data_IF_678123722465
#
_entry.id   IF_678123722465
#
_cell.length_a   1.000
_cell.length_b   1.000
_cell.length_c   1.000
_cell.angle_alpha   90.00
_cell.angle_beta   90.00
_cell.angle_gamma   90.00
#
_symmetry.space_group_name_H-M   'P 1'
#
loop_
_entity.id
_entity.type
_entity.pdbx_description
1 polymer ?
#
# COMPACT_ATOMS: atom_id res chain seq x y z
N UNK A 1 -6.77 -24.21 29.01
CA UNK A 1 -6.94 -22.72 28.91
C UNK A 1 -6.94 -22.41 27.49
N UNK A 2 -8.20 -22.54 26.93
CA UNK A 2 -7.85 -22.70 25.76
C UNK A 2 -8.29 -20.65 24.97
N UNK A 3 -7.25 -20.13 25.17
CA UNK A 3 -7.32 -18.83 24.39
C UNK A 3 -7.81 -18.42 23.07
N UNK A 4 -9.25 -18.18 23.00
CA UNK A 4 -10.17 -17.56 21.88
C UNK A 4 -9.44 -16.77 21.07
N UNK A 5 -8.67 -16.66 20.22
CA UNK A 5 -7.67 -16.46 19.13
C UNK A 5 -9.25 -15.95 18.33
N UNK A 6 -9.60 -14.20 18.93
CA UNK A 6 -10.45 -13.29 18.52
C UNK A 6 -10.03 -13.30 16.35
N UNK A 7 -10.79 -13.39 15.78
CA UNK A 7 -10.74 -13.42 14.48
C UNK A 7 -10.24 -12.75 14.08
N UNK A 8 -9.38 -11.26 13.67
CA UNK A 8 -9.05 -10.25 13.12
C UNK A 8 -8.96 -10.09 11.94
N UNK A 9 -9.21 -11.24 11.32
CA UNK A 9 -9.34 -10.89 9.81
C UNK A 9 -10.57 -9.55 9.64
N UNK A 10 -10.15 -8.69 8.35
CA UNK A 10 -11.32 -8.26 8.07
C UNK A 10 -12.26 -8.45 7.23
N UNK A 11 -12.71 -9.78 7.13
CA UNK A 11 -13.54 -10.71 6.46
C UNK A 11 -14.90 -10.11 7.10
N UNK A 12 -15.18 -9.69 8.60
CA UNK A 12 -15.99 -8.70 9.39
C UNK A 12 -15.88 -7.79 9.05
N UNK A 13 -15.90 -7.17 7.76
CA UNK A 13 -16.13 -5.55 7.73
C UNK A 13 -17.39 -5.64 6.79
N UNK A 14 -18.79 -5.14 6.72
CA UNK A 14 -19.83 -5.01 6.28
C UNK A 14 -19.23 -4.27 4.89
N UNK A 15 -19.36 -5.96 3.66
CA UNK A 15 -18.90 -5.13 2.61
C UNK A 15 -17.56 -5.41 1.74
N UNK A 16 -17.22 -6.48 2.56
CA UNK A 16 -15.71 -7.09 1.92
C UNK A 16 -14.84 -6.26 1.67
N UNK A 17 -13.69 -6.66 1.54
CA UNK A 17 -12.56 -6.48 0.55
C UNK A 17 -12.03 -6.21 -1.17
N UNK A 18 -11.82 -5.30 -1.49
CA UNK A 18 -11.43 -5.64 -2.92
C UNK A 18 -11.18 -6.64 -3.61
N UNK A 19 -11.58 -7.02 -4.48
CA UNK A 19 -11.01 -8.52 -5.10
C UNK A 19 -9.87 -8.33 -5.65
N UNK A 20 -8.97 -9.52 -5.08
CA UNK A 20 -7.37 -8.98 -5.88
C UNK A 20 -7.11 -8.85 -7.56
N UNK A 21 -8.42 -9.48 -8.17
CA UNK A 21 -8.24 -9.27 -10.07
C UNK A 21 -8.75 -7.89 -10.38
N UNK A 22 -9.54 -7.23 -9.19
CA UNK A 22 -10.06 -5.77 -9.80
C UNK A 22 -8.86 -5.03 -9.19
N UNK A 23 -8.36 -5.35 -8.20
CA UNK A 23 -6.80 -4.36 -7.77
C UNK A 23 -5.48 -5.28 -8.74
N UNK A 24 -5.55 -5.82 -9.29
CA UNK A 24 -4.67 -6.05 -10.15
C UNK A 24 -4.89 -5.31 -11.69
N UNK A 25 -6.16 -5.50 -12.07
CA UNK A 25 -6.25 -4.93 -13.10
C UNK A 25 -6.75 -3.55 -13.43
N UNK A 26 -7.13 -2.94 -11.98
CA UNK A 26 -6.71 -1.34 -12.01
C UNK A 26 -5.80 -1.14 -12.09
N UNK A 27 -4.62 -1.48 -11.56
CA UNK A 27 -3.31 -1.07 -11.15
C UNK A 27 -2.36 -1.34 -12.94
N UNK A 28 -3.02 -2.01 -12.97
CA UNK A 28 -2.60 -2.46 -14.86
C UNK A 28 -2.95 -1.61 -16.01
N UNK A 29 -4.21 -1.37 -15.67
CA UNK A 29 -4.45 0.13 -16.22
C UNK A 29 -3.74 1.12 -16.55
N UNK A 30 -3.74 1.37 -15.08
CA UNK A 30 -3.25 2.63 -14.69
C UNK A 30 -1.69 2.82 -14.72
N UNK A 31 -0.65 1.54 -15.11
CA UNK A 31 1.13 1.58 -15.31
C UNK A 31 1.52 2.76 -15.85
N UNK A 32 0.80 3.58 -17.09
CA UNK A 32 1.38 4.20 -17.49
C UNK A 32 1.14 5.39 -17.30
N UNK A 33 0.57 5.83 -16.54
CA UNK A 33 0.16 7.19 -16.12
C UNK A 33 0.65 7.44 -14.42
N UNK A 34 0.96 5.92 -13.89
CA UNK A 34 0.97 6.16 -12.24
C UNK A 34 1.89 7.37 -11.75
N UNK A 35 3.25 6.98 -12.64
CA UNK A 35 4.41 7.50 -12.28
C UNK A 35 4.27 9.39 -12.27
N UNK A 36 3.54 10.03 -13.45
CA UNK A 36 3.10 11.77 -13.10
C UNK A 36 2.29 11.91 -12.14
N UNK A 37 1.72 11.04 -11.41
CA UNK A 37 1.04 11.57 -10.31
C UNK A 37 1.60 11.28 -8.77
N UNK A 38 2.60 10.18 -8.58
CA UNK A 38 2.87 8.95 -7.72
C UNK A 38 4.16 9.63 -6.48
N UNK A 39 3.88 11.12 -6.57
CA UNK A 39 4.60 11.86 -5.67
C UNK A 39 4.50 11.74 -4.08
N UNK A 40 3.32 11.41 -3.62
CA UNK A 40 2.93 10.83 -2.16
C UNK A 40 3.99 9.36 -2.14
N UNK A 41 3.53 8.51 -3.12
CA UNK A 41 4.05 7.32 -3.24
C UNK A 41 5.76 7.06 -3.19
N UNK A 42 6.61 8.55 -3.74
CA UNK A 42 7.81 8.71 -3.68
C UNK A 42 7.84 9.13 -2.73
N UNK A 43 7.74 9.56 -1.77
CA UNK A 43 7.90 10.41 -0.31
C UNK A 43 7.48 9.44 0.79
N UNK A 44 6.67 8.88 0.57
CA UNK A 44 6.13 7.27 1.53
C UNK A 44 7.75 6.52 1.37
N UNK A 45 7.41 5.62 0.44
CA UNK A 45 8.74 5.11 -0.20
C UNK A 45 10.23 5.40 0.22
N UNK A 46 10.60 6.60 -0.31
CA UNK A 46 11.67 7.13 0.25
C UNK A 46 12.76 7.49 1.63
N UNK A 47 11.05 7.58 2.61
CA UNK A 47 11.26 7.76 3.46
C UNK A 47 11.21 6.02 4.85
N UNK A 48 10.31 5.34 4.00
CA UNK A 48 10.84 4.04 4.58
C UNK A 48 12.27 3.20 4.25
N UNK A 49 12.54 3.51 2.64
CA UNK A 49 14.01 3.35 2.55
C UNK A 49 15.31 4.12 3.78
N UNK A 50 14.98 5.37 4.27
CA UNK A 50 15.27 5.72 4.96
C UNK A 50 15.91 5.25 6.52
N UNK A 51 14.49 4.49 6.85
CA UNK A 51 14.37 3.66 8.07
C UNK A 51 14.94 2.20 8.37
N UNK A 52 14.88 1.96 6.87
CA UNK A 52 16.51 0.48 7.09
C UNK A 52 17.50 0.83 7.69
N UNK A 53 18.13 -0.05 8.20
CA UNK A 53 19.33 -0.03 9.29
C UNK A 53 20.72 0.47 8.60
N UNK A 54 21.34 1.47 9.59
CA UNK A 54 22.86 1.60 8.89
C UNK A 54 23.89 0.59 8.65
N UNK A 55 24.31 0.74 7.12
CA UNK A 55 24.99 -0.66 7.16
C UNK A 55 24.56 -2.11 6.86
N UNK A 56 22.96 -1.66 6.46
CA UNK A 56 22.50 -2.76 6.22
C UNK A 56 22.64 -3.47 4.76
N UNK A 57 23.42 -3.96 4.33
CA UNK A 57 23.73 -4.79 2.78
C UNK A 57 23.24 -6.06 2.19
N UNK A 58 22.10 -5.91 1.74
CA UNK A 58 21.31 -7.42 1.40
C UNK A 58 21.64 -8.15 0.54
N UNK A 59 22.11 -9.15 -0.32
CA UNK A 59 22.78 -9.86 -1.10
C UNK A 59 21.52 -10.33 -1.82
N UNK A 60 20.16 -10.00 -1.18
CA UNK A 60 18.99 -10.84 -1.91
C UNK A 60 17.80 -9.82 -1.39
N UNK A 61 17.49 -9.03 -2.03
CA UNK A 61 15.81 -8.02 -1.46
C UNK A 61 14.73 -8.32 -2.66
N UNK A 62 13.84 -8.48 -2.16
CA UNK A 62 12.22 -8.24 -2.96
C UNK A 62 11.64 -7.11 -2.50
N UNK A 63 11.54 -6.64 -3.55
CA UNK A 63 10.79 -4.98 -3.81
C UNK A 63 9.02 -5.98 -3.92
N UNK A 64 8.39 -5.61 -2.87
CA UNK A 64 7.05 -6.44 -3.07
C UNK A 64 5.71 -5.34 -3.25
N UNK A 65 5.48 -5.74 -4.13
CA UNK A 65 4.20 -4.61 -4.65
C UNK A 65 4.97 -3.76 -5.62
N UNK A 66 5.88 -4.00 -6.69
CA UNK A 66 7.11 -2.85 -7.19
C UNK A 66 5.90 -2.13 -8.14
N UNK A 67 5.09 -2.26 -8.36
CA UNK A 67 4.54 -1.07 -9.05
C UNK A 67 5.42 -0.91 -10.71
N UNK A 68 5.56 0.33 -10.87
CA UNK A 68 5.96 0.89 -11.90
C UNK A 68 8.01 0.17 -12.10
N UNK A 69 8.18 0.06 -10.66
CA UNK A 69 9.97 -0.60 -10.44
C UNK A 69 10.14 0.85 -9.92
N UNK A 70 9.72 1.78 -9.53
CA UNK A 70 10.60 3.02 -8.97
C UNK A 70 11.71 2.58 -8.00
N UNK A 71 10.80 1.79 -6.80
CA UNK A 71 11.61 1.57 -5.83
C UNK A 71 12.55 0.23 -6.02
N UNK A 72 11.99 -0.47 -7.32
CA UNK A 72 13.14 -1.60 -7.13
C UNK A 72 14.27 -0.96 -7.96
N UNK A 73 14.58 -0.03 -8.40
CA UNK A 73 15.78 1.07 -9.06
C UNK A 73 16.43 1.89 -7.85
N UNK A 74 15.40 2.38 -6.89
CA UNK A 74 16.33 2.74 -6.32
C UNK A 74 17.17 1.62 -4.88
N UNK A 75 16.49 0.37 -4.69
CA UNK A 75 16.96 -0.38 -3.91
C UNK A 75 18.34 -1.14 -5.07
N UNK A 76 18.04 -1.12 -6.38
CA UNK A 76 19.04 -1.81 -6.94
C UNK A 76 20.65 -0.32 -6.90
N UNK A 77 20.24 0.82 -7.12
CA UNK A 77 20.94 1.62 -6.48
C UNK A 77 21.54 2.10 -5.52
N UNK A 78 21.17 1.40 -4.49
CA UNK A 78 21.49 1.59 -2.99
C UNK A 78 22.28 -0.01 -2.38
N UNK A 79 22.03 -0.86 -3.53
CA UNK A 79 22.52 -2.25 -2.90
C UNK A 79 22.90 -2.72 -4.45
N UNK A 80 23.92 -2.52 -5.11
CA UNK A 80 24.41 -2.38 -6.50
C UNK A 80 24.47 -4.38 -6.92
N UNK A 81 25.55 -4.68 -5.02
CA UNK A 81 26.03 -5.80 -5.13
C UNK A 81 24.73 -6.75 -4.94
N UNK A 82 23.71 -6.49 -4.51
CA UNK A 82 22.88 -7.45 -4.39
C UNK A 82 21.19 -7.82 -5.45
N UNK A 83 21.28 -8.99 -5.74
CA UNK A 83 20.11 -9.73 -6.07
C UNK A 83 18.56 -9.25 -5.94
N UNK A 84 18.03 -8.36 -6.98
CA UNK A 84 16.90 -8.32 -6.31
C UNK A 84 15.69 -9.08 -7.27
N UNK A 85 14.25 -9.13 -6.70
CA UNK A 85 13.41 -9.36 -7.48
C UNK A 85 12.56 -8.12 -7.02
N UNK A 86 11.43 -8.14 -8.43
CA UNK A 86 10.66 -7.16 -8.41
C UNK A 86 9.24 -7.93 -8.55
N UNK A 87 8.44 -7.97 -7.32
CA UNK A 87 7.20 -8.56 -7.42
C UNK A 87 5.74 -8.06 -7.19
N UNK A 88 4.91 -8.18 -8.25
CA UNK A 88 3.59 -7.70 -7.93
C UNK A 88 2.83 -8.43 -8.40
N UNK A 89 1.37 -7.89 -8.23
CA UNK A 89 -0.13 -8.72 -8.89
C UNK A 89 -0.58 -8.44 -10.14
N UNK A 90 -0.33 -6.90 -10.67
CA UNK A 90 -0.37 -6.52 -11.83
C UNK A 90 0.63 -6.28 -12.65
N UNK A 91 0.35 -7.08 -13.18
CA UNK A 91 1.43 -8.02 -14.73
C UNK A 91 1.19 -6.30 -15.50
N UNK A 92 0.39 -5.69 -15.71
CA UNK A 92 0.84 -4.67 -16.64
C UNK A 92 1.73 -3.76 -15.87
N UNK A 93 1.63 -3.76 -14.60
CA UNK A 93 2.95 -2.77 -13.38
C UNK A 93 4.28 -3.64 -14.24
N UNK A 94 4.49 -4.73 -13.95
CA UNK A 94 5.53 -5.50 -14.44
C UNK A 94 6.03 -5.25 -15.91
N UNK A 95 5.41 -5.09 -16.35
CA UNK A 95 5.54 -5.04 -18.02
C UNK A 95 5.85 -3.54 -18.42
N UNK A 96 5.11 -2.31 -17.50
CA UNK A 96 6.03 -1.16 -17.68
C UNK A 96 7.77 -1.16 -17.00
N UNK A 97 7.69 -1.67 -15.85
CA UNK A 97 8.93 -1.82 -14.76
C UNK A 97 10.03 -2.63 -15.53
N UNK A 98 9.70 -3.54 -16.01
CA UNK A 98 10.75 -4.62 -16.89
C UNK A 98 11.87 -4.35 -18.12
N UNK A 99 11.48 -2.91 -18.66
CA UNK A 99 12.33 -2.28 -20.00
C UNK A 99 13.13 -1.24 -18.96
N UNK A 100 12.64 -0.77 -17.76
CA UNK A 100 13.61 0.41 -17.02
C UNK A 100 14.38 -0.32 -15.90
N UNK A 101 14.15 -1.80 -15.65
CA UNK A 101 15.54 -2.51 -14.79
C UNK A 101 15.06 -2.16 -13.36
N UNK A 102 16.57 -2.05 -12.49
CA UNK A 102 16.67 -2.28 -11.21
C UNK A 102 16.16 -3.29 -10.53
N UNK A 103 15.89 -4.35 -10.87
CA UNK A 103 15.57 -5.78 -10.56
C UNK A 103 16.34 -6.86 -11.03
N UNK A 104 16.64 -7.66 -10.42
CA UNK A 104 17.29 -9.37 -11.65
C UNK A 104 16.07 -9.81 -12.07
N UNK A 105 14.90 -9.50 -11.21
CA UNK A 105 13.98 -10.66 -11.60
C UNK A 105 12.44 -9.96 -11.81
N UNK A 106 11.40 -9.89 -12.41
CA UNK A 106 10.25 -9.39 -12.09
C UNK A 106 9.05 -9.99 -12.53
N UNK A 107 8.43 -10.75 -11.32
CA UNK A 107 7.64 -12.01 -11.14
C UNK A 107 5.92 -11.36 -11.28
N UNK A 108 5.16 -12.25 -11.63
CA UNK A 108 3.40 -11.86 -10.88
C UNK A 108 3.85 -12.72 -10.07
N UNK A 109 2.92 -12.41 -8.69
CA UNK A 109 2.62 -12.90 -7.74
C UNK A 109 1.89 -12.23 -6.87
N UNK A 110 1.29 -13.04 -5.56
CA UNK A 110 0.54 -12.53 -4.74
C UNK A 110 1.46 -12.74 -3.39
N UNK A 111 0.90 -11.51 -2.10
CA UNK A 111 1.83 -11.05 -1.56
C UNK A 111 1.43 -12.04 -0.43
N UNK A 112 -0.26 -12.68 -0.49
CA UNK A 112 -0.04 -13.52 0.39
C UNK A 112 0.21 -14.69 -0.03
N UNK A 113 0.97 -14.97 -0.54
CA UNK A 113 1.14 -16.71 -1.21
C UNK A 113 2.96 -16.22 -2.02
N UNK A 114 3.91 -16.09 -1.86
CA UNK A 114 4.68 -15.34 -2.61
C UNK A 114 5.60 -16.65 -2.71
N UNK A 115 6.35 -16.65 -3.96
CA UNK A 115 6.49 -17.50 -5.21
C UNK A 115 7.96 -17.86 -4.96
N UNK A 116 8.51 -17.60 -3.69
CA UNK A 116 9.61 -18.17 -3.04
C UNK A 116 9.84 -18.82 -1.87
N UNK A 117 11.64 -19.78 -2.07
CA UNK A 117 11.35 -20.37 -1.21
C UNK A 117 11.76 -20.18 0.15
N UNK A 118 11.82 -20.85 1.04
CA UNK A 118 12.31 -20.44 2.68
C UNK A 118 13.55 -19.77 3.06
N UNK A 119 13.85 -18.74 4.01
CA UNK A 119 15.09 -18.30 3.81
C UNK A 119 15.85 -17.46 2.75
N UNK A 120 15.08 -17.11 1.57
CA UNK A 120 15.68 -16.91 0.63
C UNK A 120 16.12 -14.97 0.76
N UNK A 121 15.35 -14.23 1.26
CA UNK A 121 15.52 -13.12 1.16
C UNK A 121 16.59 -12.44 2.69
N UNK A 122 17.30 -11.24 2.45
CA UNK A 122 17.71 -10.34 3.48
C UNK A 122 16.76 -9.47 4.20
N UNK A 123 16.40 -9.19 2.65
CA UNK A 123 14.82 -7.89 3.01
C UNK A 123 14.31 -8.16 1.99
N UNK A 124 12.79 -7.95 2.50
CA UNK A 124 11.42 -7.65 1.82
C UNK A 124 11.19 -6.04 2.22
N UNK A 125 11.10 -4.93 0.96
CA UNK A 125 10.70 -3.75 1.09
C UNK A 125 9.52 -4.28 0.62
N UNK A 126 8.11 -2.81 0.90
CA UNK A 126 7.10 -3.23 0.30
C UNK A 126 6.30 -1.34 0.87
N UNK A 127 6.00 -0.47 -0.21
CA UNK A 127 5.70 0.64 0.28
C UNK A 127 4.40 0.81 -0.39
N UNK A 128 3.31 1.04 0.25
CA UNK A 128 1.57 1.54 -0.41
C UNK A 128 1.14 0.10 -1.06
N UNK A 129 1.52 -0.67 -0.36
CA UNK A 129 1.24 -2.06 -1.01
C UNK A 129 0.17 -2.89 -0.34
N UNK A 130 0.93 -3.27 0.59
CA UNK A 130 -0.16 -4.51 1.67
C UNK A 130 -1.29 -4.08 2.00
N UNK A 131 -2.25 -2.87 1.75
CA UNK A 131 -3.21 -2.45 2.14
C UNK A 131 -3.95 -2.85 1.00
N UNK A 132 -3.90 -3.44 0.02
CA UNK A 132 -4.86 -4.11 -0.56
C UNK A 132 -4.83 -5.56 -0.70
N UNK A 133 -3.96 -6.37 0.34
CA UNK A 133 -3.81 -7.46 0.66
C UNK A 133 -4.83 -7.87 1.79
N UNK A 134 -6.09 -9.01 1.26
CA UNK A 134 -6.97 -9.55 1.81
C UNK A 134 -6.67 -9.56 3.59
N UNK A 135 -5.66 -10.32 3.68
CA UNK A 135 -5.39 -11.57 4.74
C UNK A 135 -3.52 -10.62 5.24
N UNK A 136 -3.52 -9.81 5.93
CA UNK A 136 -2.30 -9.21 5.98
C UNK A 136 -1.44 -9.87 6.69
N UNK A 137 -2.18 -11.27 8.07
CA UNK A 137 -1.49 -11.65 8.81
C UNK A 137 -0.84 -12.89 7.76
N UNK A 138 -1.36 -13.25 6.34
CA UNK A 138 -0.80 -14.49 5.65
C UNK A 138 0.33 -13.43 4.86
N UNK A 139 0.45 -12.36 4.78
CA UNK A 139 1.48 -11.69 4.45
C UNK A 139 3.05 -11.39 5.51
N UNK A 140 2.68 -11.43 6.79
CA UNK A 140 3.65 -11.53 7.91
C UNK A 140 4.32 -12.71 7.41
N UNK A 141 3.26 -13.92 7.64
CA UNK A 141 3.88 -15.40 7.79
C UNK A 141 4.06 -15.40 6.05
N UNK A 142 4.52 -15.25 5.25
CA UNK A 142 5.09 -15.17 4.20
C UNK A 142 6.40 -14.30 4.12
N UNK A 143 6.44 -13.03 4.64
CA UNK A 143 7.77 -12.47 4.36
C UNK A 143 8.54 -13.10 6.32
N UNK A 144 8.11 -13.72 7.03
CA UNK A 144 8.52 -14.91 7.89
C UNK A 144 9.26 -15.80 7.27
N UNK A 145 8.69 -16.52 6.38
CA UNK A 145 9.17 -17.86 6.17
C UNK A 145 10.23 -17.35 4.61
N UNK A 146 9.91 -16.48 4.08
CA UNK A 146 11.38 -15.97 2.74
C UNK A 146 12.32 -15.59 3.47
N UNK A 147 12.01 -13.99 4.46
CA UNK A 147 13.44 -13.84 5.00
C UNK A 147 14.16 -14.89 5.92
N UNK A 148 15.58 -14.82 5.27
CA UNK A 148 16.55 -15.44 6.37
C UNK A 148 16.52 -14.89 8.04
N UNK A 149 16.87 -16.33 8.91
CA UNK A 149 17.73 -15.41 10.49
C UNK A 149 18.58 -13.75 10.39
N UNK A 150 17.69 -13.17 10.83
CA UNK A 150 18.40 -11.48 10.97
C UNK A 150 17.81 -10.28 9.49
N UNK A 151 17.01 -10.86 8.59
CA UNK A 151 16.73 -10.41 7.65
C UNK A 151 15.53 -9.92 7.95
N UNK A 152 15.54 -8.99 7.18
CA UNK A 152 13.98 -7.22 7.35
C UNK A 152 13.27 -7.63 7.00
N UNK A 153 11.77 -7.41 7.43
CA UNK A 153 10.71 -6.64 6.47
C UNK A 153 10.52 -5.24 6.87
N UNK A 154 10.57 -4.58 5.85
CA UNK A 154 10.26 -3.14 5.70
C UNK A 154 8.70 -2.54 5.18
N UNK A 155 7.65 -2.13 5.52
CA UNK A 155 6.66 -1.83 4.62
C UNK A 155 6.24 -0.66 4.95
N UNK A 156 5.55 -0.07 4.17
CA UNK A 156 4.86 1.28 4.29
C UNK A 156 3.18 0.99 3.79
N UNK A 157 1.85 1.13 4.75
CA UNK A 157 0.83 0.97 4.48
C UNK A 157 0.03 2.29 4.54
N UNK A 158 -1.33 2.02 4.57
CA UNK A 158 -2.42 3.29 4.80
C UNK A 158 -2.92 2.80 5.92
N UNK A 159 -3.73 3.08 6.76
CA UNK A 159 -4.68 2.97 7.74
C UNK A 159 -5.39 4.19 8.22
N UNK A 160 -6.60 3.97 9.08
CA UNK A 160 -7.98 4.16 9.22
C UNK A 160 -7.39 5.90 9.64
N UNK A 161 -8.18 6.76 8.92
CA UNK A 161 -8.13 8.34 8.96
C UNK A 161 -7.25 8.58 7.35
N UNK A 162 -7.17 7.50 6.99
CA UNK A 162 -6.49 7.94 5.03
C UNK A 162 -8.27 8.44 4.39
N UNK A 163 -7.84 9.69 3.68
CA UNK A 163 -8.72 10.65 3.16
C UNK A 163 -10.32 10.46 3.49
N UNK A 164 -9.66 10.69 5.00
CA UNK A 164 -10.78 11.14 5.69
C UNK A 164 -12.20 12.21 5.49
N UNK A 165 -11.39 13.54 4.74
CA UNK A 165 -12.34 14.56 4.01
C UNK A 165 -13.02 14.27 2.96
N UNK A 166 -12.23 13.29 2.13
CA UNK A 166 -13.63 12.83 1.21
C UNK A 166 -14.62 12.19 1.68
N UNK A 167 -14.26 11.26 2.24
CA UNK A 167 -15.12 10.06 2.88
C UNK A 167 -16.20 10.50 3.69
N UNK A 168 -16.42 11.60 4.97
CA UNK A 168 -17.00 12.58 4.96
C UNK A 168 -17.88 13.48 4.70
N UNK A 169 -16.89 14.15 3.13
CA UNK A 169 -17.75 14.71 2.55
C UNK A 169 -18.95 13.91 1.37
N UNK A 170 -18.37 12.83 1.15
CA UNK A 170 -19.55 12.00 0.45
C UNK A 170 -20.26 11.59 1.24
N UNK A 171 -20.51 11.27 2.64
CA UNK A 171 -21.38 10.78 3.43
C UNK A 171 -22.63 11.62 3.55
N UNK A 172 -22.12 12.93 2.93
CA UNK A 172 -23.24 14.45 3.33
C UNK A 172 -23.97 14.18 1.74
N UNK A 173 -23.56 13.37 0.77
CA UNK A 173 -24.09 13.85 -0.37
C UNK A 173 -25.39 12.09 -0.44
N UNK A 174 -24.65 11.21 -0.15
CA UNK A 174 -25.22 9.53 -0.32
C UNK A 174 -24.38 8.60 0.58
N UNK A 175 -25.62 7.49 1.09
CA UNK A 175 -24.77 6.53 1.97
C UNK A 175 -23.67 5.41 1.57
N UNK A 176 -23.59 5.44 0.26
CA UNK A 176 -22.26 4.64 -0.58
C UNK A 176 -20.65 4.84 0.30
N UNK A 177 -20.10 3.69 -0.36
CA UNK A 177 -18.61 3.99 0.15
C UNK A 177 -18.21 4.36 -1.21
N UNK A 178 -17.25 5.18 -1.01
CA UNK A 178 -16.71 6.05 -1.97
C UNK A 178 -15.13 5.81 -1.63
N UNK A 179 -14.37 5.91 -0.33
CA UNK A 179 -13.12 5.73 0.45
C UNK A 179 -12.94 4.21 -0.37
N UNK A 180 -11.84 3.87 0.13
CA UNK A 180 -11.16 2.57 0.25
C UNK A 180 -11.04 2.49 1.63
N UNK A 181 -11.30 1.23 2.30
CA UNK A 181 -11.32 0.75 3.65
C UNK A 181 -10.18 0.35 3.85
N UNK A 182 -9.72 0.64 5.12
CA UNK A 182 -8.13 0.65 5.81
C UNK A 182 -8.33 0.01 7.28
N UNK A 183 -7.07 -0.68 7.44
CA UNK A 183 -7.30 -1.09 8.97
C UNK A 183 -6.66 -0.38 9.81
N UNK A 184 -7.16 -0.64 11.61
CA UNK A 184 -6.82 0.53 12.31
C UNK A 184 -5.40 -0.06 12.33
N UNK A 185 -4.48 1.17 12.75
CA UNK A 185 -3.40 1.25 13.67
C UNK A 185 -2.79 -0.24 14.53
N UNK A 186 -3.98 0.53 15.31
CA UNK A 186 -4.11 -1.17 16.68
C UNK A 186 -4.21 -2.42 15.65
N UNK A 187 -4.52 -2.59 14.99
CA UNK A 187 -4.53 -3.72 14.40
C UNK A 187 -3.12 -4.51 13.65
N UNK A 188 -2.51 -3.75 12.83
CA UNK A 188 -1.09 -3.77 12.30
C UNK A 188 -0.21 -4.04 13.79
N UNK A 189 -0.53 -3.20 14.79
CA UNK A 189 0.50 -3.92 15.62
C UNK A 189 0.22 -4.81 17.11
N UNK A 190 -0.95 -5.40 16.56
CA UNK A 190 -1.23 -6.95 17.10
C UNK A 190 -0.85 -7.88 16.25
N UNK A 191 -1.01 -7.54 14.79
CA UNK A 191 -0.59 -8.73 13.87
C UNK A 191 0.80 -8.65 13.96
N UNK A 192 1.63 -7.86 13.67
CA UNK A 192 3.28 -7.37 14.12
C UNK A 192 3.70 -8.33 14.96
N UNK A 193 2.95 -8.23 15.90
CA UNK A 193 3.19 -8.28 17.62
C UNK A 193 2.90 -10.17 17.11
N UNK A 194 2.41 -10.72 17.22
CA UNK A 194 1.66 -11.74 16.56
C UNK A 194 2.27 -12.70 15.60
N UNK A 195 3.41 -12.27 14.28
CA UNK A 195 3.75 -12.69 13.44
C UNK A 195 5.24 -13.82 13.71
N UNK A 196 5.52 -13.27 14.48
CA UNK A 196 7.22 -13.93 14.89
C UNK A 196 8.62 -13.36 14.74
N UNK A 197 8.00 -12.28 14.23
CA UNK A 197 9.37 -11.11 13.55
C UNK A 197 9.20 -9.93 14.77
N UNK A 198 10.70 -9.75 15.09
CA UNK A 198 10.88 -8.81 15.65
C UNK A 198 10.72 -7.55 15.42
N UNK A 199 9.65 -6.70 16.12
CA UNK A 199 9.04 -5.36 15.94
C UNK A 199 10.27 -4.28 16.24
N UNK A 200 11.74 -3.79 15.16
CA UNK A 200 12.25 -3.17 15.15
C UNK A 200 11.71 -1.05 15.47
N UNK A 201 10.79 -1.12 14.50
CA UNK A 201 9.77 0.01 14.40
C UNK A 201 8.70 -0.26 14.13
N UNK A 202 7.28 0.60 14.55
CA UNK A 202 6.36 0.44 14.03
C UNK A 202 5.13 1.96 14.62
N UNK A 203 5.43 2.54 13.61
CA UNK A 203 4.75 4.03 13.46
C UNK A 203 3.74 4.59 12.49
N UNK A 204 2.74 5.22 13.00
CA UNK A 204 1.94 6.37 12.01
C UNK A 204 2.75 7.29 11.62
N UNK A 205 2.62 8.45 10.74
CA UNK A 205 2.88 9.40 10.21
C UNK A 205 1.84 10.21 9.41
N UNK A 206 1.10 11.42 9.49
CA UNK A 206 0.39 11.76 8.54
C UNK A 206 0.69 12.63 7.36
N UNK A 207 0.61 12.05 5.96
CA UNK A 207 1.24 13.02 5.58
C UNK A 207 -0.31 13.95 4.65
N UNK A 208 0.00 15.19 4.83
CA UNK A 208 -0.68 16.27 4.09
C UNK A 208 -0.59 16.85 3.02
N UNK A 209 -1.74 16.21 2.00
CA UNK A 209 -1.78 16.99 0.28
C UNK A 209 -2.64 18.31 0.46
N UNK A 210 -2.67 18.79 -0.33
CA UNK A 210 -3.29 20.46 -1.04
C UNK A 210 -3.61 20.22 -2.89
N UNK A 211 -4.88 19.98 -2.67
CA UNK A 211 -5.73 19.73 -4.20
C UNK A 211 -6.16 21.24 -4.68
N UNK A 212 -6.07 21.89 -5.44
CA UNK A 212 -6.81 22.91 -5.86
C UNK A 212 -8.60 22.78 -5.60
N UNK A 213 -8.80 21.54 -6.22
CA UNK A 213 -10.19 20.98 -6.02
C UNK A 213 -10.29 19.77 -6.13
N UNK A 214 -11.19 18.93 -5.80
CA UNK A 214 -11.94 17.83 -5.58
C UNK A 214 -12.07 17.17 -6.88
N UNK A 215 -11.80 18.02 -8.11
CA UNK A 215 -11.60 16.99 -9.20
C UNK A 215 -10.30 16.92 -9.59
N UNK A 216 -9.24 17.26 -8.70
CA UNK A 216 -7.77 16.93 -8.69
C UNK A 216 -7.61 15.96 -8.41
N UNK A 217 -7.86 15.88 -6.76
CA UNK A 217 -7.63 14.67 -6.10
C UNK A 217 -8.45 14.04 -6.63
N UNK A 218 -9.46 13.47 -7.44
CA UNK A 218 -10.04 12.48 -7.86
C UNK A 218 -9.76 11.55 -8.95
N UNK A 219 -9.21 12.77 -9.96
CA UNK A 219 -8.47 12.33 -10.68
C UNK A 219 -7.11 11.88 -10.48
N UNK A 220 -6.72 12.04 -9.94
CA UNK A 220 -5.14 11.59 -9.06
C UNK A 220 -5.17 10.15 -8.13
N UNK A 221 -6.23 10.42 -7.67
CA UNK A 221 -6.59 8.51 -7.44
C UNK A 221 -6.64 7.25 -8.41
N UNK A 222 -7.49 8.30 -9.58
CA UNK A 222 -8.28 7.79 -10.81
C UNK A 222 -6.96 6.89 -11.82
N UNK A 223 -5.74 8.17 -11.89
CA UNK A 223 -4.66 8.02 -12.41
C UNK A 223 -3.76 7.02 -11.67
N UNK A 224 -3.67 6.87 -10.41
CA UNK A 224 -3.15 6.10 -9.88
C UNK A 224 -3.68 4.47 -9.73
N UNK A 225 -4.61 4.16 -10.35
CA UNK A 225 -5.25 3.08 -10.21
C UNK A 225 -6.26 2.59 -8.47
N UNK A 226 -5.60 3.84 -7.76
CA UNK A 226 -6.26 3.52 -6.04
C UNK A 226 -7.50 4.29 -5.91
N UNK A 227 -8.99 4.58 -6.94
CA UNK A 227 -9.94 4.68 -6.87
C UNK A 227 -10.42 3.35 -5.62
N UNK A 228 -11.84 3.86 -5.61
CA UNK A 228 -12.93 2.96 -4.97
C UNK A 228 -12.97 1.40 -5.44
N UNK A 229 -12.43 0.81 -5.03
CA UNK A 229 -12.52 -1.10 -5.23
C UNK A 229 -13.15 -1.68 -4.43
N UNK A 230 -14.06 -0.85 -3.11
CA UNK A 230 -14.62 -1.94 -2.53
C UNK A 230 -15.82 -2.62 -3.19
N UNK A 231 -16.17 -4.00 -2.63
CA UNK A 231 -17.48 -4.26 -3.31
C UNK A 231 -18.61 -3.28 -2.92
N UNK A 232 -19.97 -3.47 -3.68
CA UNK A 232 -21.12 -2.15 -3.19
C UNK A 232 -20.76 -1.25 -3.61
N UNK A 233 -19.47 -0.41 -4.43
CA UNK A 233 -19.47 0.94 -4.81
C UNK A 233 -20.75 1.00 -5.70
N UNK A 234 -20.90 2.64 -6.17
CA UNK A 234 -21.74 2.68 -7.17
C UNK A 234 -21.48 2.61 -8.49
N UNK A 235 -22.30 1.63 -9.26
CA UNK A 235 -22.19 1.14 -10.45
C UNK A 235 -22.87 2.06 -11.23
N UNK A 236 -22.15 2.40 -12.55
CA UNK A 236 -22.59 3.64 -13.80
C UNK A 236 -21.49 4.95 -13.55
N UNK A 237 -21.68 6.03 -14.10
CA UNK A 237 -21.10 7.65 -13.80
C UNK A 237 -21.89 7.95 -13.21
N UNK A 238 -21.40 8.54 -12.20
CA UNK A 238 -21.94 9.53 -10.57
C UNK A 238 -22.40 10.52 -11.24
N UNK A 239 -23.46 10.80 -10.66
CA UNK A 239 -24.58 12.30 -11.76
C UNK A 239 -23.91 12.96 -11.19
N UNK A 240 -24.66 14.26 -11.89
CA UNK A 240 -23.73 15.57 -12.16
C UNK A 240 -24.37 16.14 -10.16
N UNK A 241 -25.49 16.34 -10.34
CA UNK A 241 -25.89 16.31 -9.01
C UNK A 241 -25.66 16.06 -7.83
N UNK A 242 -24.92 14.64 -8.04
CA UNK A 242 -23.78 14.07 -6.53
C UNK A 242 -22.14 14.42 -6.77
N UNK A 243 -21.86 14.85 -7.81
CA UNK A 243 -20.53 15.23 -7.53
C UNK A 243 -20.55 17.17 -7.31
N UNK A 244 -21.49 17.93 -7.53
CA UNK A 244 -21.53 19.54 -6.89
C UNK A 244 -22.33 18.67 -5.61
N UNK A 245 -22.57 18.10 -5.08
CA UNK A 245 -23.09 17.91 -3.74
C UNK A 245 -21.35 17.24 -3.12
N UNK A 246 -20.72 16.98 -3.69
CA UNK A 246 -19.33 16.46 -3.15
C UNK A 246 -18.38 17.85 -3.14
N UNK A 247 -18.40 18.67 -4.17
CA UNK A 247 -17.39 19.61 -4.41
C UNK A 247 -18.11 20.83 -3.15
N UNK A 248 -19.56 21.11 -3.18
CA UNK A 248 -19.64 21.86 -1.47
C UNK A 248 -19.31 21.14 -0.50
N UNK A 249 -19.51 20.08 -0.10
CA UNK A 249 -19.35 19.25 1.20
C UNK A 249 -17.83 19.26 0.93
N UNK A 250 -16.77 19.24 0.45
CA UNK A 250 -15.31 19.24 0.44
C UNK A 250 -14.86 20.97 0.67
N UNK A 251 -15.60 22.02 0.60
CA UNK A 251 -15.25 23.44 0.69
C UNK A 251 -15.09 23.25 2.35
N UNK A 252 -16.00 22.71 3.25
CA UNK A 252 -16.17 22.96 4.21
C UNK A 252 -14.31 22.48 4.92
N UNK A 253 -13.56 21.59 4.42
CA UNK A 253 -12.26 21.34 4.66
C UNK A 253 -10.90 22.55 4.36
N UNK A 254 -11.38 23.55 3.30
CA UNK A 254 -10.78 24.19 2.89
C UNK A 254 -9.55 25.00 3.64
N UNK A 255 -8.19 25.11 3.19
CA UNK A 255 -7.22 25.57 3.70
C UNK A 255 -6.40 26.83 2.73
N UNK A 256 -6.09 27.64 3.05
CA UNK A 256 -4.93 28.38 2.70
C UNK A 256 -4.18 28.04 1.64
N UNK A 257 -3.76 27.02 1.91
CA UNK A 257 -2.77 26.46 0.53
C UNK A 257 -3.73 25.44 0.02
N UNK A 258 -5.38 25.03 -0.25
CA UNK A 258 -5.81 24.46 -1.06
C UNK A 258 -6.93 23.57 0.30
N UNK A 259 -7.43 22.68 -1.08
CA UNK A 259 -7.98 21.32 -0.32
C UNK A 259 -7.63 20.10 0.59
N UNK A 260 -7.33 20.13 1.85
CA UNK A 260 -6.72 18.97 2.07
C UNK A 260 -7.02 17.36 1.48
N UNK A 261 -6.09 16.69 2.01
CA UNK A 261 -5.76 15.46 1.46
C UNK A 261 -5.01 14.35 2.38
N UNK A 262 -5.44 13.85 3.28
CA UNK A 262 -4.54 13.71 4.74
C UNK A 262 -4.67 11.98 4.33
N UNK A 263 -3.34 11.34 4.68
CA UNK A 263 -2.80 10.30 4.25
C UNK A 263 -2.36 10.01 5.33
N UNK A 264 -2.87 8.74 6.54
CA UNK A 264 -2.75 8.01 7.38
C UNK A 264 -1.45 7.01 7.04
N UNK A 265 -0.03 7.04 7.18
CA UNK A 265 0.74 6.29 6.86
C UNK A 265 0.90 5.61 8.20
N UNK A 266 1.57 4.11 7.75
CA UNK A 266 2.09 3.14 8.88
C UNK A 266 3.44 2.81 8.18
N UNK A 267 4.63 2.99 9.02
CA UNK A 267 5.50 2.49 8.45
C UNK A 267 6.17 1.31 9.72
N UNK A 268 6.67 0.97 9.10
CA UNK A 268 7.25 -0.70 9.84
C UNK A 268 8.21 -1.03 9.13
N UNK A 269 9.46 -1.58 10.26
CA UNK A 269 10.76 -2.01 10.02
C UNK A 269 10.55 -3.69 11.30
N UNK A 270 10.55 -4.67 10.66
CA UNK A 270 10.19 -6.22 11.23
C UNK A 270 11.21 -6.77 11.14
N UNK A 271 12.69 -7.51 12.15
CA UNK A 271 13.39 -8.49 11.68
C UNK A 271 13.03 -9.96 11.92
N UNK A 272 13.44 -10.10 11.26
CA UNK A 272 13.24 -12.24 11.48
C UNK A 272 14.45 -12.26 12.38
N UNK A 273 14.35 -13.37 13.99
CA UNK A 273 15.17 -13.35 14.93
C UNK A 273 16.07 -14.41 14.51
N UNK A 274 17.35 -14.51 15.01
CA UNK A 274 18.32 -15.54 14.46
C UNK A 274 18.42 -16.75 14.86
#
# INVERSE_FOLDING_TARGET
MSAVMTDLSLHNLPGGLPDKRQVAASFSRAAASYDSVAELQRDVGSQLLSRLPQGFSPERWLDLGCGTGYFSRALGERFPRGQGVALDIAEGMLNHARPLGGATHFIAGDAERLPLRDSTCDLIFSSLAVQWCSDFASVLSEAYRALKPGGVFAFASLCVGTLYELRDSWRQVDGMVHVNRFREFGTYQQLCAASGLKVVSLQTCPHLLHYPDVRSLTHELKALGAHNLNPGRPGGLTGRARILGLIEAYEQFRQAQGLPATYQVVYAVLEKPL
#
